data_IF_583267174182
#
_entry.id   IF_583267174182
#
_cell.length_a   1.000
_cell.length_b   1.000
_cell.length_c   1.000
_cell.angle_alpha   90.00
_cell.angle_beta   90.00
_cell.angle_gamma   90.00
#
_symmetry.space_group_name_H-M   'P 1'
#
loop_
_entity.id
_entity.type
_entity.pdbx_description
1 polymer ?
#
# COMPACT_ATOMS: atom_id res chain seq x y z
N UNK A 1 -35.31 -25.69 54.23
CA UNK A 1 -35.43 -27.11 54.74
C UNK A 1 -34.35 -27.41 53.22
N UNK A 2 -33.13 -27.50 53.28
CA UNK A 2 -31.92 -27.95 53.36
C UNK A 2 -31.42 -27.99 51.87
N UNK A 3 -30.46 -27.38 51.96
CA UNK A 3 -29.01 -27.31 52.39
C UNK A 3 -28.29 -29.04 52.00
N UNK A 4 -27.24 -28.48 50.94
CA UNK A 4 -26.01 -29.57 51.13
C UNK A 4 -25.05 -28.70 49.91
N UNK A 5 -23.98 -28.52 50.67
CA UNK A 5 -23.05 -27.90 50.26
C UNK A 5 -21.95 -28.94 50.11
N UNK A 6 -20.83 -29.06 48.95
CA UNK A 6 -19.75 -29.93 48.93
C UNK A 6 -18.46 -29.57 47.93
N UNK A 7 -17.85 -28.91 48.51
CA UNK A 7 -16.19 -28.61 47.82
C UNK A 7 -16.01 -29.15 46.77
N UNK A 8 -15.52 -29.18 45.60
CA UNK A 8 -14.09 -29.37 44.80
C UNK A 8 -12.74 -29.35 45.06
N UNK A 9 -12.26 -30.55 45.07
CA UNK A 9 -10.75 -30.99 45.04
C UNK A 9 -9.87 -31.01 43.75
N UNK A 10 -8.80 -29.97 44.87
CA UNK A 10 -7.48 -29.28 44.14
C UNK A 10 -6.59 -30.20 43.93
N UNK A 11 -6.85 -30.38 42.25
CA UNK A 11 -5.82 -31.04 41.85
C UNK A 11 -3.78 -30.40 41.58
N UNK A 12 -3.47 -30.87 42.64
CA UNK A 12 -1.52 -30.08 42.15
C UNK A 12 -1.04 -30.25 40.73
N UNK A 13 -0.53 -29.69 39.88
CA UNK A 13 0.15 -29.53 38.78
C UNK A 13 1.59 -29.83 39.34
N UNK A 14 2.62 -30.40 38.67
CA UNK A 14 3.92 -30.96 38.76
C UNK A 14 4.56 -30.44 38.11
N UNK A 15 5.83 -29.21 39.14
CA UNK A 15 7.07 -28.46 38.70
C UNK A 15 7.70 -28.81 37.38
N UNK A 16 7.70 -28.16 36.13
CA UNK A 16 9.00 -28.57 35.16
C UNK A 16 9.45 -27.69 35.36
N UNK A 17 10.91 -27.46 36.10
CA UNK A 17 11.71 -26.49 35.83
C UNK A 17 12.77 -26.86 34.69
N UNK A 18 12.85 -25.98 33.74
CA UNK A 18 13.58 -25.87 32.19
C UNK A 18 14.28 -24.68 32.20
N UNK A 19 14.82 -23.99 32.92
CA UNK A 19 16.28 -23.15 32.24
C UNK A 19 16.84 -23.23 30.63
N UNK A 20 16.05 -22.38 30.15
CA UNK A 20 16.70 -21.99 28.62
C UNK A 20 16.81 -20.48 28.27
N UNK A 21 18.04 -19.30 28.60
CA UNK A 21 17.38 -18.42 28.10
C UNK A 21 18.28 -18.25 26.92
N UNK A 22 17.31 -18.27 26.11
CA UNK A 22 17.11 -18.16 24.43
C UNK A 22 16.55 -16.63 24.56
N UNK A 23 17.27 -15.73 23.70
CA UNK A 23 17.52 -14.36 23.58
C UNK A 23 16.88 -14.85 22.35
N UNK A 24 15.30 -14.76 21.60
CA UNK A 24 14.53 -14.49 20.52
C UNK A 24 14.00 -13.02 20.00
N UNK A 25 15.02 -11.99 19.91
CA UNK A 25 14.24 -10.98 19.40
C UNK A 25 13.27 -11.98 18.10
N UNK A 26 12.21 -11.17 18.26
CA UNK A 26 11.24 -11.75 16.82
C UNK A 26 12.21 -11.22 15.52
N UNK A 27 12.44 -12.30 14.90
CA UNK A 27 12.65 -12.30 13.35
C UNK A 27 11.67 -11.37 12.53
N UNK A 28 11.64 -10.96 11.69
CA UNK A 28 11.11 -9.98 10.97
C UNK A 28 10.19 -11.49 10.05
N UNK A 29 9.01 -11.25 9.78
CA UNK A 29 8.83 -12.43 8.62
C UNK A 29 8.92 -12.39 7.18
N UNK A 30 9.85 -13.30 6.75
CA UNK A 30 10.80 -13.07 5.70
C UNK A 30 9.22 -13.14 4.73
N UNK A 31 9.89 -11.68 3.90
CA UNK A 31 8.41 -12.03 3.03
C UNK A 31 8.90 -13.11 2.01
N UNK A 32 8.37 -14.49 2.03
CA UNK A 32 8.29 -15.44 0.99
C UNK A 32 7.97 -14.57 -0.29
N UNK A 33 8.56 -14.08 -0.86
CA UNK A 33 8.00 -13.97 -2.53
C UNK A 33 7.50 -15.37 -2.91
N UNK A 34 6.04 -15.69 -3.03
CA UNK A 34 5.56 -17.00 -3.66
C UNK A 34 6.52 -16.56 -5.07
N UNK A 35 7.31 -18.37 -4.89
CA UNK A 35 8.13 -18.27 -6.39
C UNK A 35 7.17 -18.27 -7.68
N UNK A 36 6.04 -18.66 -7.75
CA UNK A 36 4.81 -18.70 -8.62
C UNK A 36 4.40 -17.44 -8.96
N UNK A 37 4.70 -16.39 -8.07
CA UNK A 37 4.51 -14.97 -8.73
C UNK A 37 5.74 -14.67 -9.63
N UNK A 38 5.21 -14.22 -11.18
CA UNK A 38 6.58 -13.54 -11.89
C UNK A 38 6.59 -14.79 -12.68
N UNK A 39 7.17 -16.28 -12.21
CA UNK A 39 6.87 -17.34 -13.95
C UNK A 39 5.87 -17.47 -15.08
N UNK A 40 4.78 -17.17 -14.48
CA UNK A 40 3.63 -16.90 -15.32
C UNK A 40 3.89 -16.29 -16.81
N UNK A 41 3.44 -17.10 -17.67
CA UNK A 41 3.21 -15.96 -19.27
C UNK A 41 2.08 -14.88 -18.76
N UNK A 42 2.57 -13.65 -18.97
CA UNK A 42 1.58 -12.61 -19.23
C UNK A 42 0.29 -12.95 -19.97
N UNK A 43 -0.85 -12.89 -18.92
CA UNK A 43 -2.09 -12.87 -20.08
C UNK A 43 -2.03 -11.68 -21.23
N UNK A 44 -2.78 -11.95 -22.04
CA UNK A 44 -2.75 -10.66 -23.74
C UNK A 44 -3.55 -9.47 -22.77
N UNK A 45 -4.48 -9.70 -22.37
CA UNK A 45 -5.50 -8.90 -21.55
C UNK A 45 -4.81 -7.34 -20.76
N UNK A 46 -3.77 -8.29 -20.05
CA UNK A 46 -2.63 -7.04 -19.04
C UNK A 46 -2.14 -6.38 -19.88
N UNK A 47 -1.84 -6.56 -21.12
CA UNK A 47 -0.97 -5.65 -21.88
C UNK A 47 -1.23 -4.17 -21.91
N UNK A 48 -2.06 -3.47 -21.64
CA UNK A 48 -2.20 -1.76 -22.00
C UNK A 48 -1.43 -1.69 -20.16
N UNK A 49 -1.96 -2.46 -19.05
CA UNK A 49 -1.04 -2.06 -18.06
C UNK A 49 -0.02 -2.64 -17.74
N UNK A 50 1.05 -3.53 -18.75
CA UNK A 50 2.57 -3.72 -18.23
C UNK A 50 3.55 -2.94 -18.05
N UNK A 51 3.30 -1.49 -18.43
CA UNK A 51 4.13 -0.42 -17.88
C UNK A 51 4.11 -0.11 -16.33
N UNK A 52 2.73 -1.12 -15.50
CA UNK A 52 3.00 -0.49 -14.08
C UNK A 52 3.94 -2.05 -13.87
N UNK A 53 3.72 -3.11 -14.42
CA UNK A 53 3.96 -4.15 -13.38
C UNK A 53 5.81 -3.94 -12.90
N UNK A 54 5.82 -4.46 -11.70
CA UNK A 54 7.35 -4.69 -11.11
C UNK A 54 7.03 -3.69 -9.46
N UNK A 55 8.30 -3.85 -8.91
CA UNK A 55 8.26 -2.87 -8.01
C UNK A 55 8.85 -1.80 -8.21
N UNK A 56 7.97 -0.77 -7.34
CA UNK A 56 8.44 0.48 -7.59
C UNK A 56 8.22 1.41 -5.92
N UNK A 57 9.87 2.19 -6.17
CA UNK A 57 9.99 2.67 -4.51
C UNK A 57 10.51 4.61 -4.77
N UNK A 58 10.06 5.18 -3.81
CA UNK A 58 10.12 6.49 -3.82
C UNK A 58 9.78 7.43 -2.59
N UNK A 59 9.64 8.47 -3.11
CA UNK A 59 9.18 9.30 -1.73
C UNK A 59 7.95 10.43 -2.92
N UNK A 60 7.14 10.42 -1.97
CA UNK A 60 5.91 11.63 -1.89
C UNK A 60 5.83 12.26 -0.91
N UNK A 61 4.94 13.37 -1.44
CA UNK A 61 4.43 14.51 -0.43
C UNK A 61 2.68 14.04 0.13
N UNK A 62 2.51 14.56 0.94
CA UNK A 62 0.57 14.04 1.34
C UNK A 62 0.61 15.53 2.56
N UNK A 63 -0.79 16.31 1.92
CA UNK A 63 -1.00 17.43 2.35
C UNK A 63 -2.70 17.05 1.96
N UNK A 64 -3.82 18.09 3.11
CA UNK A 64 -4.87 18.04 2.94
C UNK A 64 -5.09 18.78 4.09
N UNK A 65 -6.45 19.48 4.08
CA UNK A 65 -6.89 20.95 5.47
C UNK A 65 -6.64 20.21 6.32
N UNK A 66 -7.03 18.99 6.84
CA UNK A 66 -7.32 18.54 8.37
C UNK A 66 -6.17 17.91 9.03
N UNK A 67 -5.33 17.65 7.94
CA UNK A 67 -3.85 17.57 8.60
C UNK A 67 -2.77 18.78 8.28
N UNK A 68 -1.37 18.63 8.73
CA UNK A 68 -0.38 18.66 8.63
C UNK A 68 0.40 18.07 7.62
N UNK A 69 0.59 18.81 6.78
CA UNK A 69 1.88 18.57 5.04
C UNK A 69 2.77 17.17 6.02
N UNK A 70 3.24 16.60 5.07
CA UNK A 70 4.16 15.67 5.59
C UNK A 70 4.85 14.58 4.00
N UNK A 71 5.93 14.54 4.40
CA UNK A 71 6.72 13.21 3.53
C UNK A 71 6.58 12.12 3.75
N UNK A 72 6.41 11.23 3.10
CA UNK A 72 6.52 9.89 2.97
C UNK A 72 7.81 9.00 1.95
N UNK A 73 7.84 7.52 2.58
CA UNK A 73 8.71 7.34 1.36
C UNK A 73 7.21 5.78 1.41
N UNK A 74 7.48 5.58 0.06
CA UNK A 74 6.31 4.37 -0.53
C UNK A 74 7.05 2.85 -1.43
N UNK A 75 6.81 1.88 -1.19
CA UNK A 75 6.47 0.82 -1.67
C UNK A 75 5.57 0.21 -2.99
N UNK A 76 5.26 0.22 -3.78
CA UNK A 76 4.30 -0.41 -5.18
C UNK A 76 4.54 -1.50 -5.52
N UNK A 77 3.69 -2.56 -5.33
CA UNK A 77 4.19 -3.62 -6.15
C UNK A 77 2.69 -4.16 -7.18
N UNK A 78 3.14 -4.15 -8.30
CA UNK A 78 2.21 -4.62 -9.52
C UNK A 78 2.71 -5.89 -9.96
N UNK A 79 2.31 -7.09 -9.66
CA UNK A 79 2.24 -8.78 -10.20
C UNK A 79 1.20 -9.26 -10.94
N UNK A 80 1.16 -10.45 -11.48
CA UNK A 80 0.04 -11.11 -12.30
C UNK A 80 0.34 -12.65 -11.70
N UNK A 81 -0.42 -13.39 -12.05
CA UNK A 81 -0.23 -14.75 -12.08
C UNK A 81 -1.05 -15.59 -13.38
N UNK A 82 -0.72 -14.75 -14.59
CA UNK A 82 -1.13 -15.00 -15.72
C UNK A 82 -2.83 -15.06 -15.96
N UNK A 83 -2.96 -14.36 -15.29
CA UNK A 83 -4.89 -14.00 -15.30
C UNK A 83 -4.93 -12.83 -15.93
N UNK A 84 -6.13 -12.29 -16.02
CA UNK A 84 -6.44 -10.52 -17.00
C UNK A 84 -6.33 -10.39 -15.69
N UNK A 85 -5.91 -9.96 -14.83
CA UNK A 85 -5.93 -8.70 -13.92
C UNK A 85 -4.22 -8.41 -13.54
N UNK A 86 -3.90 -7.09 -12.55
CA UNK A 86 -2.86 -7.13 -11.70
C UNK A 86 -3.00 -6.93 -10.37
N UNK A 87 -2.12 -7.86 -9.94
CA UNK A 87 -2.39 -7.84 -8.19
C UNK A 87 -1.22 -6.84 -7.90
N UNK A 88 -2.14 -6.06 -6.98
CA UNK A 88 -1.63 -4.57 -6.16
C UNK A 88 -1.56 -4.44 -4.88
N UNK A 89 -0.20 -4.34 -4.39
CA UNK A 89 0.10 -4.03 -3.03
C UNK A 89 0.59 -2.04 -3.04
N UNK A 90 0.41 -1.74 -2.18
CA UNK A 90 1.01 -0.02 -1.84
C UNK A 90 1.76 -0.68 -0.17
N UNK A 91 2.79 0.00 0.30
CA UNK A 91 2.93 0.23 1.53
C UNK A 91 3.90 1.52 1.90
N UNK A 92 3.25 2.54 2.75
CA UNK A 92 3.73 3.69 2.77
C UNK A 92 4.46 3.70 4.56
N UNK A 93 5.21 4.98 4.49
CA UNK A 93 5.97 5.15 5.96
C UNK A 93 6.25 6.97 5.97
N UNK A 94 5.99 7.23 6.76
CA UNK A 94 6.04 8.43 7.21
C UNK A 94 7.84 9.04 7.14
N UNK A 95 8.29 9.92 6.71
CA UNK A 95 9.45 10.43 6.94
C UNK A 95 9.51 11.45 7.89
N UNK A 96 11.36 11.16 8.00
CA UNK A 96 11.59 12.16 9.10
C UNK A 96 12.03 13.50 8.13
N UNK A 97 12.20 14.95 8.56
CA UNK A 97 12.55 16.03 8.24
C UNK A 97 13.23 16.52 9.10
N UNK A 98 14.84 17.23 8.95
CA UNK A 98 15.24 17.97 9.43
C UNK A 98 14.62 19.27 10.23
N UNK A 99 14.93 20.28 10.94
CA UNK A 99 14.83 21.66 11.36
C UNK A 99 14.74 22.41 9.57
N UNK A 100 15.27 21.89 8.83
CA UNK A 100 15.03 23.18 7.22
C UNK A 100 14.37 22.19 6.52
N UNK A 101 13.10 21.20 7.32
CA UNK A 101 12.31 20.71 6.31
C UNK A 101 13.10 19.65 5.11
N UNK A 102 14.17 19.19 5.28
CA UNK A 102 15.13 18.14 4.39
C UNK A 102 14.82 17.07 5.06
N UNK A 103 14.66 16.06 4.23
CA UNK A 103 14.50 14.75 4.61
C UNK A 103 15.58 14.41 5.08
N UNK A 104 15.43 13.73 6.58
CA UNK A 104 16.73 12.86 7.14
C UNK A 104 16.99 12.02 6.60
N UNK A 105 18.63 11.59 6.83
CA UNK A 105 19.22 10.27 6.55
C UNK A 105 20.09 9.71 7.84
N UNK A 106 20.20 9.06 8.08
CA UNK A 106 21.10 8.07 8.92
C UNK A 106 22.49 7.54 8.14
N UNK A 107 23.02 7.23 9.16
CA UNK A 107 24.70 7.11 9.15
C UNK A 107 25.24 6.65 7.58
N UNK A 108 24.16 5.62 7.08
CA UNK A 108 24.25 4.57 5.81
C UNK A 108 23.70 5.31 4.89
N UNK A 109 22.94 6.78 5.01
CA UNK A 109 22.46 7.11 3.94
C UNK A 109 20.99 7.00 3.73
N UNK A 110 20.56 6.24 4.04
CA UNK A 110 19.36 5.84 3.80
C UNK A 110 17.78 7.16 4.63
N UNK A 111 17.31 6.96 4.09
CA UNK A 111 15.38 7.64 4.80
C UNK A 111 14.94 7.68 5.87
N UNK A 112 15.02 8.33 6.47
CA UNK A 112 14.52 8.24 8.49
C UNK A 112 13.62 7.61 8.23
N UNK A 113 12.70 6.57 8.55
CA UNK A 113 11.17 6.29 9.04
C UNK A 113 10.88 6.32 10.19
N UNK A 114 9.81 7.18 9.85
CA UNK A 114 9.04 7.59 11.02
C UNK A 114 8.27 6.07 11.79
N UNK A 115 6.73 6.27 11.08
CA UNK A 115 5.86 5.20 11.75
C UNK A 115 5.08 4.52 10.01
N UNK A 116 4.89 3.16 10.43
CA UNK A 116 4.06 3.30 9.29
C UNK A 116 2.51 3.78 8.75
N UNK A 117 2.32 4.51 8.13
CA UNK A 117 1.26 5.25 7.43
C UNK A 117 0.05 4.47 6.70
N UNK A 118 0.21 4.09 5.58
CA UNK A 118 -0.44 3.79 4.79
C UNK A 118 -0.45 1.74 4.53
N UNK A 119 -1.26 1.13 4.08
CA UNK A 119 -1.04 -0.12 2.97
C UNK A 119 -2.45 0.02 2.51
N UNK A 120 -2.81 -0.35 1.03
CA UNK A 120 -3.34 -0.91 0.36
C UNK A 120 -2.89 -1.93 -0.80
N UNK A 121 -4.26 -2.80 -0.78
CA UNK A 121 -4.27 -3.95 -1.19
C UNK A 121 -5.41 -4.31 -2.64
N UNK A 122 -4.94 -4.59 -3.84
CA UNK A 122 -6.26 -4.91 -4.45
C UNK A 122 -6.04 -5.41 -6.17
N UNK A 123 -6.71 -5.38 -7.09
CA UNK A 123 -6.80 -5.83 -8.33
C UNK A 123 -7.02 -4.67 -9.36
N UNK A 124 -6.19 -4.85 -10.08
CA UNK A 124 -6.30 -4.00 -11.68
C UNK A 124 -6.97 -4.44 -12.55
N UNK A 125 -8.06 -4.36 -13.48
CA UNK A 125 -8.40 -5.23 -14.52
C UNK A 125 -8.99 -4.71 -15.80
N UNK A 126 -8.17 -4.45 -16.36
CA UNK A 126 -8.19 -4.11 -18.03
C UNK A 126 -9.93 -4.85 -18.67
N UNK A 127 -10.48 -3.67 -19.28
CA UNK A 127 -11.52 -4.02 -19.83
C UNK A 127 -11.49 -3.99 -21.48
N UNK A 128 -11.99 -5.06 -22.43
CA UNK A 128 -11.95 -4.93 -23.51
C UNK A 128 -12.53 -4.20 -24.27
N UNK A 129 -13.16 -2.87 -23.17
CA UNK A 129 -13.94 -1.91 -24.10
C UNK A 129 -12.65 -0.47 -23.88
N UNK A 130 -11.73 -0.71 -23.66
CA UNK A 130 -10.54 0.33 -23.16
C UNK A 130 -10.36 1.08 -21.73
N UNK A 131 -11.67 0.70 -20.93
CA UNK A 131 -11.63 1.04 -19.45
C UNK A 131 -10.46 0.14 -18.20
N UNK A 132 -10.64 0.29 -18.30
CA UNK A 132 -9.81 -0.65 -16.02
C UNK A 132 -10.86 -0.10 -15.30
N UNK A 133 -11.33 -1.26 -14.10
CA UNK A 133 -11.66 -1.23 -13.08
C UNK A 133 -10.30 -1.66 -12.37
N UNK A 134 -10.61 -1.08 -11.13
CA UNK A 134 -9.69 -1.04 -9.75
C UNK A 134 -10.23 -1.08 -8.68
N UNK A 135 -10.10 -2.13 -7.75
CA UNK A 135 -10.85 -2.79 -6.78
C UNK A 135 -9.87 -2.89 -5.58
N UNK A 136 -9.97 -1.65 -4.56
CA UNK A 136 -8.81 -1.13 -3.45
C UNK A 136 -9.56 -1.82 -2.12
N UNK A 137 -8.45 -2.44 -1.18
CA UNK A 137 -9.32 -2.48 -0.11
C UNK A 137 -7.91 -2.05 1.39
N UNK A 138 -8.30 -1.73 2.30
CA UNK A 138 -7.90 -0.49 3.08
C UNK A 138 -7.97 -1.32 4.52
N UNK A 139 -7.18 -1.16 5.05
CA UNK A 139 -7.17 -1.63 6.35
C UNK A 139 -7.73 -0.66 7.85
N UNK A 140 -7.96 0.51 7.49
CA UNK A 140 -9.00 1.88 7.54
C UNK A 140 -10.36 1.46 7.77
N UNK A 141 -11.03 0.40 7.15
CA UNK A 141 -12.13 -0.48 6.79
C UNK A 141 -13.13 0.50 5.63
N UNK A 142 -11.95 0.80 4.65
CA UNK A 142 -12.52 1.56 3.51
C UNK A 142 -12.40 0.55 2.48
N UNK A 143 -13.53 0.18 1.46
CA UNK A 143 -13.04 -0.33 0.02
C UNK A 143 -14.04 0.51 -0.94
N UNK A 144 -12.52 0.87 -1.98
CA UNK A 144 -12.97 1.52 -3.35
C UNK A 144 -13.33 0.60 -4.69
N UNK A 145 -14.22 1.34 -5.24
CA UNK A 145 -14.24 0.79 -6.78
C UNK A 145 -14.16 1.97 -7.54
N UNK A 146 -13.14 2.24 -8.60
CA UNK A 146 -12.42 2.96 -8.98
C UNK A 146 -13.27 2.40 -11.33
N UNK A 147 -12.86 3.46 -11.89
CA UNK A 147 -13.68 3.37 -13.06
C UNK A 147 -12.04 4.06 -13.86
N UNK A 148 -11.63 3.70 -14.43
CA UNK A 148 -10.32 4.06 -15.17
C UNK A 148 -10.18 4.10 -16.32
N UNK A 149 -9.85 5.35 -17.13
CA UNK A 149 -9.41 5.60 -18.25
C UNK A 149 -8.29 5.76 -18.37
N UNK A 150 -7.57 5.11 -19.71
CA UNK A 150 -5.96 5.66 -20.43
C UNK A 150 -6.18 6.90 -21.31
N UNK A 151 -5.08 7.64 -20.55
CA UNK A 151 -4.88 8.83 -21.01
C UNK A 151 -3.85 9.26 -22.04
N UNK A 152 -3.26 7.91 -21.77
CA UNK A 152 -2.21 7.84 -22.94
C UNK A 152 -1.80 6.16 -23.12
N UNK A 153 -0.03 6.37 -23.81
CA UNK A 153 0.40 4.41 -23.94
C UNK A 153 0.27 4.01 -22.55
N UNK A 154 0.81 5.22 -21.49
CA UNK A 154 1.64 5.03 -20.22
C UNK A 154 1.35 6.09 -19.19
N UNK A 155 -0.37 6.20 -19.09
CA UNK A 155 -1.06 6.91 -18.29
C UNK A 155 -2.57 6.46 -18.28
N UNK A 156 -3.08 6.71 -16.59
CA UNK A 156 -4.66 6.33 -16.28
C UNK A 156 -5.01 7.31 -15.29
N UNK A 157 -6.23 7.63 -15.93
CA UNK A 157 -7.09 8.24 -14.63
C UNK A 157 -8.04 7.88 -14.41
N UNK A 158 -8.46 8.02 -12.97
CA UNK A 158 -9.33 6.70 -12.64
C UNK A 158 -10.20 7.76 -11.07
N UNK A 159 -11.96 7.28 -11.25
CA UNK A 159 -12.31 8.41 -10.09
C UNK A 159 -13.01 6.86 -9.54
N UNK A 160 -13.49 7.07 -8.11
CA UNK A 160 -14.52 6.30 -7.52
C UNK A 160 -15.81 5.98 -8.25
N UNK A 161 -16.26 4.97 -8.30
CA UNK A 161 -17.41 4.95 -9.24
C UNK A 161 -18.22 4.97 -7.28
N UNK A 162 -17.65 3.96 -6.95
CA UNK A 162 -18.30 3.24 -5.23
C UNK A 162 -17.01 3.43 -4.20
N UNK A 163 -17.61 3.75 -2.92
CA UNK A 163 -16.91 3.66 -1.63
C UNK A 163 -17.88 3.03 -0.47
N UNK A 164 -17.26 2.14 -0.09
CA UNK A 164 -17.82 1.46 1.25
C UNK A 164 -16.74 1.52 2.20
N UNK A 165 -17.55 1.74 3.17
CA UNK A 165 -16.95 1.92 4.46
C UNK A 165 -17.91 0.89 5.76
N UNK A 166 -16.65 0.48 6.58
CA UNK A 166 -17.25 0.27 7.91
C UNK A 166 -17.38 0.84 8.49
N UNK A 167 -18.83 1.26 9.89
CA UNK A 167 -19.01 1.90 11.41
C UNK A 167 -17.83 2.88 11.50
N UNK A 168 -17.03 2.13 11.78
CA UNK A 168 -15.68 2.77 11.93
C UNK A 168 -14.92 3.37 11.90
N UNK A 169 -14.73 3.66 10.24
CA UNK A 169 -14.20 4.14 9.01
C UNK A 169 -14.18 5.49 8.94
N UNK A 170 -13.26 6.45 8.82
CA UNK A 170 -13.29 7.66 8.95
C UNK A 170 -14.48 8.39 7.35
N UNK A 171 -14.80 9.28 7.39
CA UNK A 171 -16.01 9.85 6.44
C UNK A 171 -15.11 10.26 5.44
N UNK A 172 -15.25 9.65 4.42
CA UNK A 172 -14.54 9.58 2.94
C UNK A 172 -15.60 9.14 1.79
N UNK A 173 -15.62 10.12 0.66
CA UNK A 173 -16.67 9.99 -0.16
C UNK A 173 -16.47 9.60 -1.77
N UNK A 174 -15.25 9.87 -1.81
CA UNK A 174 -14.67 9.75 -3.60
C UNK A 174 -13.42 10.00 -3.06
N UNK A 175 -12.31 9.60 -3.70
CA UNK A 175 -11.32 9.47 -5.00
C UNK A 175 -10.97 9.59 -6.25
N UNK A 176 -10.13 10.57 -6.86
CA UNK A 176 -9.80 10.50 -7.91
C UNK A 176 -7.96 10.31 -8.11
N UNK A 177 -7.36 9.49 -8.98
CA UNK A 177 -6.03 8.90 -9.12
C UNK A 177 -5.71 9.05 -10.49
N UNK A 178 -4.52 9.63 -10.52
CA UNK A 178 -3.98 9.49 -12.10
C UNK A 178 -2.07 8.58 -11.70
N UNK A 179 -2.21 7.75 -12.57
CA UNK A 179 -0.95 6.78 -13.03
C UNK A 179 0.17 7.33 -14.17
N UNK A 180 1.13 7.60 -14.25
CA UNK A 180 1.81 7.85 -15.19
C UNK A 180 3.51 7.50 -15.15
N UNK A 181 4.21 7.08 -16.39
CA UNK A 181 5.21 7.22 -16.73
C UNK A 181 5.77 8.77 -16.70
N UNK A 182 6.61 8.83 -16.38
CA UNK A 182 7.23 10.39 -16.44
C UNK A 182 9.16 10.23 -17.07
N UNK A 183 9.48 11.19 -17.26
CA UNK A 183 10.69 11.05 -17.52
C UNK A 183 11.67 10.67 -16.07
N UNK A 184 13.05 10.06 -15.73
CA UNK A 184 13.21 10.08 -14.66
C UNK A 184 14.36 11.08 -14.84
N UNK A 185 14.27 12.22 -13.10
CA UNK A 185 15.03 13.31 -13.80
C UNK A 185 16.69 12.52 -12.28
N UNK A 186 16.67 11.65 -12.08
CA UNK A 186 18.38 10.86 -11.48
C UNK A 186 18.63 10.04 -12.43
N UNK A 187 18.07 9.41 -13.70
CA UNK A 187 18.40 7.98 -14.29
C UNK A 187 17.88 8.40 -15.85
N UNK A 188 19.35 8.68 -16.78
CA UNK A 188 19.30 9.12 -17.80
C UNK A 188 18.50 8.50 -18.82
N UNK A 189 17.34 8.65 -19.42
CA UNK A 189 16.93 7.45 -20.85
C UNK A 189 15.98 6.36 -20.36
N UNK A 190 15.28 6.58 -18.33
CA UNK A 190 15.01 5.79 -17.37
C UNK A 190 13.83 6.81 -17.15
N UNK A 191 12.76 5.70 -17.25
CA UNK A 191 11.24 6.13 -16.84
C UNK A 191 10.85 6.15 -14.87
N UNK A 192 10.03 7.23 -14.25
CA UNK A 192 9.59 6.88 -13.33
C UNK A 192 8.76 6.78 -12.88
N UNK A 193 7.93 6.37 -12.41
CA UNK A 193 6.13 6.14 -12.11
C UNK A 193 5.89 7.07 -11.00
N UNK A 194 5.20 8.13 -12.04
CA UNK A 194 4.30 9.40 -11.28
C UNK A 194 2.84 8.74 -10.99
N UNK A 195 2.46 9.70 -9.92
CA UNK A 195 1.18 9.45 -9.48
C UNK A 195 0.50 10.63 -8.52
N UNK A 196 -0.90 11.00 -8.50
CA UNK A 196 -1.26 12.07 -8.12
C UNK A 196 -2.25 11.05 -7.15
N UNK A 197 -3.30 11.70 -6.21
CA UNK A 197 -4.29 11.15 -5.47
C UNK A 197 -5.06 12.65 -4.73
N UNK A 198 -6.52 12.90 -5.30
CA UNK A 198 -7.02 13.83 -4.60
C UNK A 198 -8.62 12.76 -4.00
N UNK A 199 -8.49 13.21 -3.16
CA UNK A 199 -9.92 12.91 -1.92
C UNK A 199 -10.91 14.04 -1.54
N UNK A 200 -11.94 13.37 -1.50
CA UNK A 200 -13.21 13.78 -0.75
C UNK A 200 -13.41 13.27 0.52
N UNK A 201 -12.92 13.78 1.76
CA UNK A 201 -12.83 13.41 3.17
C UNK A 201 -12.98 14.49 4.02
N UNK A 202 -13.56 13.85 4.76
CA UNK A 202 -14.08 14.66 6.10
C UNK A 202 -14.99 15.85 5.91
N UNK A 203 -15.68 15.62 5.49
CA UNK A 203 -16.32 17.18 4.99
C UNK A 203 -15.43 17.99 3.55
N UNK A 204 -14.62 17.63 3.53
CA UNK A 204 -13.31 18.50 2.26
C UNK A 204 -14.37 18.54 0.90
N UNK A 205 -14.16 19.40 -0.06
CA UNK A 205 -14.44 18.73 -1.92
C UNK A 205 -13.14 17.95 -1.76
N UNK A 206 -13.23 17.06 -3.19
CA UNK A 206 -12.20 16.44 -3.88
C UNK A 206 -11.41 17.65 -4.16
N UNK A 207 -9.78 17.19 -3.51
CA UNK A 207 -8.82 18.37 -2.68
C UNK A 207 -7.45 17.41 -2.80
N UNK A 208 -6.72 18.22 -3.41
CA UNK A 208 -5.29 17.31 -3.66
C UNK A 208 -4.48 16.94 -2.51
N UNK A 209 -4.74 15.12 -2.41
CA UNK A 209 -4.04 14.83 -0.97
C UNK A 209 -2.56 14.00 -1.35
N UNK A 210 -2.09 13.54 -1.88
CA UNK A 210 -0.73 12.95 -1.92
C UNK A 210 -0.46 12.98 -3.58
N UNK A 211 0.84 13.00 -3.69
CA UNK A 211 1.66 12.76 -4.66
C UNK A 211 3.13 12.45 -4.43
N UNK A 212 3.13 11.59 -5.54
CA UNK A 212 4.74 10.40 -5.43
C UNK A 212 5.49 10.34 -6.95
N UNK A 213 6.85 10.66 -6.76
CA UNK A 213 7.58 9.89 -7.98
C UNK A 213 8.57 8.58 -7.21
N UNK A 214 8.47 7.05 -8.06
CA UNK A 214 8.99 6.38 -7.71
C UNK A 214 9.25 5.53 -8.78
N UNK A 215 10.79 5.19 -8.48
CA UNK A 215 11.84 4.89 -8.90
C UNK A 215 11.67 2.91 -9.46
N UNK A 216 11.94 2.59 -10.27
CA UNK A 216 11.87 0.99 -10.67
C UNK A 216 13.05 0.40 -9.26
N UNK A 217 12.61 -0.50 -8.58
CA UNK A 217 13.40 -1.34 -8.00
C UNK A 217 13.74 -2.20 -8.17
N UNK A 218 15.24 -2.58 -8.63
CA UNK A 218 15.53 -3.96 -9.40
C UNK A 218 16.09 -4.83 -8.26
N UNK A 219 15.65 -4.38 -6.63
CA UNK A 219 16.49 -5.47 -6.36
C UNK A 219 15.64 -6.62 -5.17
N UNK A 220 16.10 -7.23 -5.76
CA UNK A 220 15.90 -8.86 -5.68
C UNK A 220 15.98 -9.74 -4.01
#
# INVERSE_FOLDING_TARGET
MTDDSKPAESAQDPAVSGSGSGDHAPRAPDTVADPAIGRATEHPAIAPLSFLLGRWRGTGKGDYPTIKPFDFLQELTFSHIGKPYLIYTSRSWRLATDENGELSRDENGNLVRLEPLAVETGFWRPQQNGTVEVLLAHPTGITEIYQGLFRGLTSIEMVTDQVLRTPTAKAYEQGKRLYGLVPSKTREGEKDLAYAFDMAAMGQPLTPHLWAVLQWDWTD
#
